data_IF_866240839047
#
_entry.id   IF_866240839047
#
_cell.length_a   1.000
_cell.length_b   1.000
_cell.length_c   1.000
_cell.angle_alpha   90.00
_cell.angle_beta   90.00
_cell.angle_gamma   90.00
#
_symmetry.space_group_name_H-M   'P 1'
#
loop_
_entity.id
_entity.type
_entity.pdbx_description
1 polymer ?
#
# COMPACT_ATOMS: atom_id res chain seq x y z
N UNK A 1 1.53 14.64 5.72
CA UNK A 1 2.92 14.17 5.28
C UNK A 1 3.06 13.23 4.41
N UNK A 2 3.94 13.11 3.21
CA UNK A 2 4.10 11.94 2.26
C UNK A 2 5.36 11.27 2.10
N UNK A 3 5.16 9.82 2.33
CA UNK A 3 6.31 8.95 2.21
C UNK A 3 6.28 7.97 0.68
N UNK A 4 7.03 8.10 0.16
CA UNK A 4 7.83 7.26 -1.04
C UNK A 4 8.23 6.08 -0.77
N UNK A 5 7.91 4.77 -0.36
CA UNK A 5 9.19 3.75 0.00
C UNK A 5 9.01 2.90 -0.98
N UNK A 6 9.94 2.10 -1.09
CA UNK A 6 10.41 1.05 -2.05
C UNK A 6 9.85 -0.12 -0.99
N UNK A 7 8.66 -0.71 -1.39
CA UNK A 7 8.06 -1.95 -1.22
C UNK A 7 8.67 -2.93 -1.40
N UNK A 8 9.48 -3.08 -2.26
CA UNK A 8 10.66 -4.19 -2.67
C UNK A 8 10.99 -5.19 -1.41
N UNK A 9 11.89 -4.01 -0.90
CA UNK A 9 12.72 -4.01 0.28
C UNK A 9 11.54 -5.39 1.66
N UNK A 10 10.23 -4.65 1.05
CA UNK A 10 9.25 -5.54 2.55
C UNK A 10 9.33 -7.06 2.01
N UNK A 11 9.24 -7.32 0.63
CA UNK A 11 8.74 -8.42 -0.01
C UNK A 11 10.36 -9.40 -0.13
N UNK A 12 11.34 -8.59 -0.21
CA UNK A 12 12.15 -9.33 -0.41
C UNK A 12 13.15 -9.08 1.54
N UNK A 13 12.93 -8.97 2.01
CA UNK A 13 13.30 -8.79 3.49
C UNK A 13 14.75 -9.31 3.96
N UNK A 14 15.39 -10.34 3.22
CA UNK A 14 16.16 -11.04 2.95
C UNK A 14 17.49 -10.05 3.19
N UNK A 15 17.78 -9.08 2.52
CA UNK A 15 18.71 -8.00 2.20
C UNK A 15 18.34 -7.13 3.32
N UNK A 16 19.38 -7.58 4.63
CA UNK A 16 19.25 -6.92 6.06
C UNK A 16 19.28 -5.59 5.61
N UNK A 17 20.55 -5.41 5.11
CA UNK A 17 20.80 -3.94 4.88
C UNK A 17 20.08 -3.11 4.59
N UNK A 18 19.48 -3.03 3.23
CA UNK A 18 18.46 -2.44 2.85
C UNK A 18 17.07 -2.16 3.54
N UNK A 19 16.73 -3.27 4.05
CA UNK A 19 15.62 -3.39 5.15
C UNK A 19 15.63 -2.43 6.63
N UNK A 20 16.46 -2.50 7.34
CA UNK A 20 17.02 -2.10 8.14
C UNK A 20 17.13 -0.14 8.04
N UNK A 21 18.04 -0.05 6.92
CA UNK A 21 18.26 1.75 6.03
C UNK A 21 16.16 2.39 5.80
N UNK A 22 15.88 1.08 5.44
CA UNK A 22 14.08 1.82 4.93
C UNK A 22 13.66 2.26 6.39
N UNK A 23 13.73 1.01 7.54
CA UNK A 23 12.79 1.32 8.64
C UNK A 23 13.43 2.09 9.21
N UNK A 24 15.00 2.44 9.54
CA UNK A 24 15.41 3.76 10.28
C UNK A 24 15.35 4.97 9.50
N UNK A 25 15.42 5.00 8.61
CA UNK A 25 14.53 6.28 7.80
C UNK A 25 13.54 6.52 8.47
N UNK A 26 12.42 5.84 8.23
CA UNK A 26 11.08 5.62 8.37
C UNK A 26 10.98 6.37 10.15
N UNK A 27 12.11 5.62 10.68
CA UNK A 27 11.86 5.78 12.59
C UNK A 27 12.03 7.21 12.31
N UNK A 28 13.02 7.78 12.32
CA UNK A 28 14.13 9.32 11.78
C UNK A 28 13.25 10.01 11.41
N UNK A 29 12.29 10.05 10.49
CA UNK A 29 11.55 10.46 9.56
C UNK A 29 10.29 11.35 10.63
N UNK A 30 9.83 10.37 11.33
CA UNK A 30 8.91 10.37 12.28
C UNK A 30 8.82 10.69 13.36
N UNK A 31 9.71 10.86 14.16
CA UNK A 31 10.65 11.37 15.13
C UNK A 31 10.30 13.00 15.33
N UNK A 32 10.48 13.97 13.88
CA UNK A 32 9.92 15.10 13.54
C UNK A 32 8.52 15.08 13.44
N UNK A 33 7.62 14.64 13.58
CA UNK A 33 6.20 14.59 13.41
C UNK A 33 5.51 14.18 14.71
N UNK A 34 4.34 15.41 14.81
CA UNK A 34 3.50 15.08 15.64
C UNK A 34 2.10 14.06 15.54
N UNK A 35 1.78 13.36 17.02
CA UNK A 35 1.10 12.17 16.51
C UNK A 35 -0.44 12.41 15.64
N UNK A 36 -0.76 13.59 15.95
CA UNK A 36 -1.77 13.93 15.21
C UNK A 36 -1.66 14.10 13.25
N UNK A 37 -0.01 14.35 12.86
CA UNK A 37 -0.29 14.45 11.77
C UNK A 37 -0.62 13.29 10.92
N UNK A 38 -1.18 13.46 10.01
CA UNK A 38 -2.09 12.32 8.85
C UNK A 38 -0.84 12.08 7.56
N UNK A 39 -0.50 10.66 7.93
CA UNK A 39 0.49 10.12 6.98
C UNK A 39 -0.15 9.57 5.64
N UNK A 40 0.55 9.99 4.31
CA UNK A 40 0.25 9.06 3.35
C UNK A 40 1.06 8.90 2.92
N UNK A 41 1.20 7.09 2.67
CA UNK A 41 2.47 6.44 2.05
C UNK A 41 1.56 6.02 0.53
N UNK A 42 2.96 5.96 -0.51
CA UNK A 42 2.66 5.76 -1.16
C UNK A 42 4.03 4.45 -2.23
N UNK A 43 3.56 3.30 -2.74
CA UNK A 43 4.90 2.61 -2.75
C UNK A 43 4.05 1.34 -3.64
N UNK A 44 4.52 0.30 -4.25
CA UNK A 44 4.65 -0.43 -5.41
C UNK A 44 3.35 -2.05 -4.76
N UNK A 45 4.01 -2.60 -3.61
CA UNK A 45 3.10 -3.57 -3.51
C UNK A 45 2.32 -3.16 -1.70
N UNK A 46 0.93 -3.85 -2.12
CA UNK A 46 0.24 -3.28 -1.29
C UNK A 46 0.72 -4.48 0.27
N UNK A 47 0.59 -3.72 1.06
CA UNK A 47 1.19 -4.62 2.65
C UNK A 47 0.10 -5.75 3.17
N UNK A 48 -1.15 -5.21 2.49
CA UNK A 48 -2.24 -6.33 3.03
C UNK A 48 -3.38 -6.60 1.74
N UNK A 49 -3.96 -7.71 1.96
CA UNK A 49 -5.35 -7.68 0.88
C UNK A 49 -6.50 -8.13 2.21
N UNK A 50 -7.97 -8.01 2.14
CA UNK A 50 -8.81 -8.68 2.84
C UNK A 50 -9.30 -10.04 1.47
N UNK A 51 -9.34 -10.76 2.12
CA UNK A 51 -9.98 -11.60 1.18
C UNK A 51 -11.35 -11.29 0.62
N UNK A 52 -12.18 -10.51 1.47
CA UNK A 52 -13.76 -10.39 1.22
C UNK A 52 -13.56 -9.19 0.27
N UNK A 53 -12.57 -8.63 -0.24
CA UNK A 53 -12.66 -7.43 -0.88
C UNK A 53 -12.09 -7.65 -2.29
N UNK A 54 -12.07 -8.95 -2.41
CA UNK A 54 -11.07 -9.42 -3.57
C UNK A 54 -12.50 -10.10 -4.84
N UNK A 55 -13.11 -9.48 -5.58
CA UNK A 55 -13.67 -9.69 -6.66
C UNK A 55 -13.90 -11.03 -6.77
N UNK A 56 -14.57 -12.31 -6.96
CA UNK A 56 -14.81 -13.35 -7.40
C UNK A 56 -14.16 -13.40 -9.10
N UNK A 57 -13.82 -12.24 -9.94
CA UNK A 57 -12.82 -12.42 -11.53
C UNK A 57 -11.47 -11.89 -10.73
N UNK A 58 -10.94 -11.68 -9.77
CA UNK A 58 -9.79 -11.59 -9.30
C UNK A 58 -9.22 -13.02 -8.53
N UNK A 59 -10.30 -13.60 -7.92
CA UNK A 59 -9.54 -14.57 -7.07
C UNK A 59 -8.15 -15.44 -7.85
N UNK A 60 -8.68 -16.25 -8.94
CA UNK A 60 -8.05 -16.96 -9.22
C UNK A 60 -6.58 -15.96 -9.66
N UNK A 61 -6.20 -14.74 -9.94
CA UNK A 61 -5.14 -14.54 -10.24
C UNK A 61 -4.12 -14.28 -9.59
N UNK A 62 -4.78 -13.55 -8.14
CA UNK A 62 -3.97 -13.94 -6.77
C UNK A 62 -4.01 -14.60 -5.91
N UNK A 63 -4.79 -16.30 -6.22
CA UNK A 63 -4.61 -17.54 -5.77
C UNK A 63 -3.47 -18.04 -6.33
N UNK A 64 -3.49 -18.43 -8.05
CA UNK A 64 -2.77 -18.93 -8.34
C UNK A 64 -1.37 -18.72 -7.97
N UNK A 65 -1.07 -18.19 -7.11
CA UNK A 65 0.93 -17.88 -6.67
C UNK A 65 0.61 -17.76 -5.19
N UNK A 66 1.91 -17.85 -4.70
CA UNK A 66 2.43 -17.27 -3.05
C UNK A 66 1.78 -16.13 -2.93
N UNK A 67 0.41 -15.75 -1.94
CA UNK A 67 0.66 -14.50 -1.49
C UNK A 67 1.81 -13.67 -1.13
N UNK A 68 2.62 -14.35 -0.82
CA UNK A 68 4.39 -13.46 -0.14
C UNK A 68 4.57 -12.67 -1.58
N UNK A 69 4.02 -12.86 -2.84
CA UNK A 69 4.63 -12.41 -3.89
C UNK A 69 4.15 -10.94 -4.33
N UNK A 70 2.62 -11.10 -3.55
CA UNK A 70 2.03 -10.03 -4.02
C UNK A 70 1.84 -9.11 -2.91
N UNK A 71 1.90 -9.31 -1.52
CA UNK A 71 1.41 -8.54 -0.43
C UNK A 71 2.59 -8.88 0.81
N UNK A 72 3.13 -8.12 1.39
CA UNK A 72 3.78 -8.15 2.54
C UNK A 72 3.38 -9.52 3.56
N UNK A 73 4.51 -10.91 4.09
CA UNK A 73 4.10 -11.53 5.00
C UNK A 73 3.60 -11.29 5.96
N UNK A 74 2.99 -11.94 7.05
CA UNK A 74 2.40 -11.08 8.15
C UNK A 74 3.37 -10.81 8.92
N UNK A 75 4.49 -11.50 9.52
CA UNK A 75 5.47 -10.75 10.30
C UNK A 75 5.67 -9.22 9.74
N UNK A 76 6.10 -9.41 8.59
CA UNK A 76 6.60 -7.74 7.57
C UNK A 76 5.56 -6.56 8.12
N UNK A 77 4.35 -7.36 7.52
CA UNK A 77 2.94 -6.14 7.50
C UNK A 77 2.95 -5.79 8.82
N UNK A 78 2.62 -6.63 9.88
CA UNK A 78 2.55 -6.12 11.42
C UNK A 78 4.30 -5.38 11.70
N UNK A 79 5.37 -5.76 11.51
CA UNK A 79 6.39 -4.34 11.60
C UNK A 79 6.06 -3.87 11.13
N UNK A 80 5.97 -2.87 10.30
CA UNK A 80 5.68 -2.24 9.35
C UNK A 80 4.42 -1.38 9.77
N UNK A 81 3.20 -1.76 9.85
CA UNK A 81 1.81 -0.99 10.73
C UNK A 81 2.53 -0.76 12.15
N UNK A 82 3.21 -1.51 13.17
CA UNK A 82 3.94 -0.99 14.26
C UNK A 82 4.36 0.63 14.32
N UNK A 83 5.32 0.06 13.20
CA UNK A 83 5.87 1.68 12.90
C UNK A 83 5.49 3.36 13.41
N UNK A 84 4.27 2.81 12.84
CA UNK A 84 3.40 4.18 12.79
C UNK A 84 1.91 4.01 14.02
N UNK A 85 2.11 3.03 15.15
CA UNK A 85 1.28 2.75 15.60
C UNK A 85 0.53 4.00 16.84
N UNK A 86 1.87 5.11 16.42
CA UNK A 86 1.86 6.18 17.48
C UNK A 86 1.62 7.56 16.47
N UNK A 87 1.18 6.93 15.47
CA UNK A 87 1.10 8.25 14.24
C UNK A 87 -0.18 7.67 13.30
N UNK A 88 -0.96 8.87 12.65
CA UNK A 88 -2.10 8.72 11.80
C UNK A 88 -1.81 8.08 10.44
N UNK A 89 -1.49 6.89 10.34
CA UNK A 89 -1.23 6.37 9.37
C UNK A 89 -3.06 5.88 7.96
N UNK A 90 -3.24 6.96 7.57
CA UNK A 90 -4.63 7.25 6.95
C UNK A 90 -4.54 6.75 5.98
N UNK A 91 -3.48 6.71 4.35
CA UNK A 91 -3.45 5.73 3.40
C UNK A 91 -2.45 5.52 2.87
N UNK A 92 -2.15 4.10 2.18
CA UNK A 92 -1.37 3.44 1.66
C UNK A 92 -1.75 3.25 0.13
N UNK A 93 -1.54 4.31 -1.05
CA UNK A 93 -1.57 4.08 -2.51
C UNK A 93 -0.88 3.07 -3.00
N UNK A 94 -1.10 1.93 -3.27
CA UNK A 94 -0.47 0.82 -4.24
C UNK A 94 -0.84 0.28 -5.63
N UNK A 95 -0.10 -0.04 -6.00
CA UNK A 95 0.19 -1.02 -7.53
C UNK A 95 0.34 -2.32 -7.34
N UNK A 96 1.14 -2.67 -8.16
CA UNK A 96 1.73 -4.48 -8.45
C UNK A 96 0.84 -5.43 -8.40
N UNK A 97 -0.87 -5.31 -8.10
CA UNK A 97 -1.84 -6.06 -8.45
C UNK A 97 -2.54 -6.04 -10.05
N UNK A 98 -2.22 -5.04 -10.34
CA UNK A 98 -2.84 -4.47 -11.66
C UNK A 98 -4.50 -4.46 -11.51
N UNK A 99 -5.31 -4.36 -10.57
CA UNK A 99 -6.39 -4.36 -10.25
C UNK A 99 -7.31 -3.44 -9.18
N UNK A 100 -8.00 -2.60 -9.80
CA UNK A 100 -8.83 -1.85 -8.50
C UNK A 100 -9.43 -2.55 -7.25
N UNK A 101 -8.53 -2.17 -6.11
CA UNK A 101 -8.72 -2.97 -5.26
C UNK A 101 -8.80 -1.23 -3.71
N UNK A 102 -9.89 -1.71 -2.92
CA UNK A 102 -10.07 -0.67 -1.94
C UNK A 102 -9.77 -1.99 -0.88
N UNK A 103 -8.65 -1.89 0.33
CA UNK A 103 -9.23 -2.62 1.50
C UNK A 103 -8.95 -1.69 2.69
N UNK A 104 -8.99 -2.41 3.87
CA UNK A 104 -8.50 -1.64 5.12
C UNK A 104 -7.51 -2.50 6.19
N UNK A 105 -6.47 -2.32 6.67
CA UNK A 105 -5.77 -2.76 7.86
C UNK A 105 -5.77 -1.78 9.07
N UNK A 106 -6.93 -2.38 10.18
CA UNK A 106 -7.20 -1.44 10.76
C UNK A 106 -7.50 -0.26 10.41
N UNK A 107 -6.98 0.99 11.02
CA UNK A 107 -7.91 2.34 10.97
C UNK A 107 -7.70 2.54 9.41
N UNK A 108 -6.54 2.09 9.09
CA UNK A 108 -6.01 2.02 7.73
C UNK A 108 -6.12 1.90 6.21
N UNK A 109 -6.28 2.87 5.12
CA UNK A 109 -7.13 2.32 4.34
C UNK A 109 -5.82 2.28 3.12
N UNK A 110 -6.54 1.10 2.30
CA UNK A 110 -5.23 0.77 1.33
C UNK A 110 -5.82 1.00 -0.17
N UNK A 111 -5.10 1.56 -0.88
CA UNK A 111 -6.07 1.39 -2.29
C UNK A 111 -4.66 1.07 -3.50
N UNK A 112 -5.44 0.25 -3.75
CA UNK A 112 -4.37 -0.46 -5.00
C UNK A 112 -4.90 0.03 -6.32
N UNK A 113 -4.14 0.73 -7.27
CA UNK A 113 -4.60 1.06 -8.92
C UNK A 113 -3.75 0.02 -9.60
N UNK A 114 -5.22 0.02 -10.98
CA UNK A 114 -4.73 -1.13 -11.58
C UNK A 114 -3.77 -0.47 -12.56
N UNK A 115 -3.36 -1.34 -13.38
CA UNK A 115 -2.31 -0.63 -14.16
C UNK A 115 -2.94 0.04 -15.40
N UNK A 116 -1.90 0.69 -15.99
CA UNK A 116 -1.95 1.84 -17.14
C UNK A 116 -2.23 0.99 -18.57
N UNK A 117 -1.10 -0.41 -18.50
CA UNK A 117 -1.02 -0.91 -19.92
C UNK A 117 -1.34 -2.58 -19.68
N UNK A 118 -1.34 -2.64 -18.30
CA UNK A 118 -1.72 -4.59 -18.37
C UNK A 118 -2.76 -4.20 -17.39
N UNK A 119 -3.99 -4.17 -17.39
CA UNK A 119 -4.94 -4.43 -16.05
C UNK A 119 -5.10 -5.82 -16.16
N UNK A 120 -5.41 -6.48 -14.78
CA UNK A 120 -5.94 -7.94 -14.42
C UNK A 120 -7.29 -8.30 -14.46
N UNK A 121 -7.58 -9.45 -15.03
CA UNK A 121 -8.87 -9.45 -14.90
C UNK A 121 -10.05 -8.90 -15.58
N UNK A 122 -11.29 -8.11 -14.73
CA UNK A 122 -12.26 -6.92 -15.69
C UNK A 122 -11.62 -5.57 -15.26
N UNK A 123 -10.67 -5.38 -14.77
CA UNK A 123 -10.38 -4.00 -14.53
C UNK A 123 -9.82 -3.22 -15.91
N UNK A 124 -10.47 -2.14 -16.00
CA UNK A 124 -10.35 -0.90 -17.26
C UNK A 124 -8.43 -0.64 -16.67
N UNK A 125 -7.42 -0.41 -17.95
CA UNK A 125 -6.90 0.31 -17.60
C UNK A 125 -6.81 1.79 -17.35
N UNK A 126 -5.96 2.40 -16.37
CA UNK A 126 -6.65 3.55 -15.99
C UNK A 126 -5.17 4.03 -15.05
N UNK A 127 -6.06 5.06 -14.48
CA UNK A 127 -5.06 5.83 -13.53
C UNK A 127 -5.71 6.35 -12.17
N UNK A 128 -5.38 6.80 -11.15
CA UNK A 128 -5.80 7.72 -10.10
C UNK A 128 -5.32 9.27 -10.09
N UNK A 129 -6.38 9.93 -9.62
CA UNK A 129 -6.05 11.64 -9.23
C UNK A 129 -6.19 11.19 -7.80
N UNK A 130 -5.70 12.12 -7.08
CA UNK A 130 -5.18 12.35 -5.56
C UNK A 130 -5.36 13.83 -5.23
N UNK A 131 -6.58 13.96 -4.79
CA UNK A 131 -6.46 15.46 -4.21
C UNK A 131 -6.68 15.60 -2.90
N UNK A 132 -5.63 16.81 -2.09
CA UNK A 132 -5.43 17.10 -1.03
C UNK A 132 -6.02 18.15 -0.93
N UNK A 133 -7.10 18.49 -0.45
CA UNK A 133 -7.38 20.04 -0.17
C UNK A 133 -8.16 20.46 1.31
N UNK A 134 -7.60 21.50 1.54
CA UNK A 134 -8.77 21.94 2.55
C UNK A 134 -8.90 20.96 3.99
N UNK A 135 -7.63 20.49 3.90
CA UNK A 135 -7.69 18.94 4.95
C UNK A 135 -8.14 17.84 4.71
N UNK A 136 -8.58 17.82 3.62
CA UNK A 136 -9.71 16.25 2.81
C UNK A 136 -8.88 15.82 1.91
N UNK A 137 -8.42 14.52 2.19
CA UNK A 137 -8.53 13.81 0.80
C UNK A 137 -9.60 13.26 0.11
N UNK A 138 -9.49 13.41 -1.50
CA UNK A 138 -10.00 12.66 -2.25
C UNK A 138 -8.93 11.88 -2.96
N UNK A 139 -9.60 10.90 -3.61
CA UNK A 139 -9.43 10.34 -4.90
C UNK A 139 -9.73 9.52 -5.65
N UNK A 140 -10.01 9.62 -7.26
CA UNK A 140 -11.01 9.17 -8.05
C UNK A 140 -10.11 8.13 -9.43
N UNK A 141 -10.41 7.46 -9.52
CA UNK A 141 -9.76 6.30 -10.70
C UNK A 141 -10.60 7.12 -12.14
N UNK A 142 -9.67 6.93 -13.12
CA UNK A 142 -9.73 7.40 -14.39
C UNK A 142 -9.60 6.56 -15.44
N UNK A 143 -10.53 5.73 -16.16
CA UNK A 143 -9.81 4.73 -17.27
C UNK A 143 -9.41 5.42 -18.28
N UNK A 144 -9.26 4.60 -19.14
CA UNK A 144 -8.43 5.40 -21.00
C UNK A 144 -8.67 3.92 -21.60
#
# INVERSE_FOLDING_TARGET
>A
ELFFLNSSIFINYENKDFYNQQIDFIKETLKGFSSNKRILIFMHHPPFIDKKDILSSHEELIYSKDLSYWIFEEKIRNEFFELFKDHKLEYVFTGHLHINLETSFKETKIITTSALGLPLGDDPSGYRIIDYKDGKLSYKFFSI
#
